data_IF_795486877614
#
_entry.id   IF_795486877614
#
_cell.length_a   1.000
_cell.length_b   1.000
_cell.length_c   1.000
_cell.angle_alpha   90.00
_cell.angle_beta   90.00
_cell.angle_gamma   90.00
#
_symmetry.space_group_name_H-M   'P 1'
#
loop_
_entity.id
_entity.type
_entity.pdbx_description
1 polymer ?
#
# COMPACT_ATOMS: atom_id res chain seq x y z
N UNK A 1 -61.84 45.62 -59.06
CA UNK A 1 -60.65 45.33 -60.26
C UNK A 1 -59.77 43.98 -59.03
N UNK A 2 -59.88 43.06 -59.73
CA UNK A 2 -59.46 42.23 -58.64
C UNK A 2 -58.41 41.85 -57.97
N UNK A 3 -57.48 41.26 -56.96
CA UNK A 3 -56.36 40.48 -56.60
C UNK A 3 -55.57 40.38 -57.32
N UNK A 4 -55.97 39.78 -58.48
CA UNK A 4 -54.63 39.10 -59.41
C UNK A 4 -53.79 39.90 -60.47
N UNK A 5 -54.88 41.20 -61.02
CA UNK A 5 -54.33 42.45 -61.74
C UNK A 5 -53.43 43.55 -60.87
N UNK A 6 -53.47 43.02 -59.48
CA UNK A 6 -52.96 43.77 -58.51
C UNK A 6 -51.92 43.42 -57.80
N UNK A 7 -51.94 41.68 -57.94
CA UNK A 7 -50.29 41.04 -57.95
C UNK A 7 -49.67 41.10 -59.27
N UNK A 8 -50.57 41.02 -60.47
CA UNK A 8 -49.82 41.11 -62.03
C UNK A 8 -48.94 42.47 -62.04
N UNK A 9 -50.17 43.70 -61.77
CA UNK A 9 -49.08 44.89 -61.35
C UNK A 9 -48.10 44.97 -60.74
N UNK A 10 -48.18 44.49 -59.95
CA UNK A 10 -46.23 44.65 -58.49
C UNK A 10 -45.47 43.78 -59.13
N UNK A 11 -45.77 42.96 -59.75
CA UNK A 11 -44.86 41.33 -60.34
C UNK A 11 -43.98 41.93 -61.51
N UNK A 12 -45.24 42.85 -62.09
CA UNK A 12 -44.61 43.71 -63.58
C UNK A 12 -43.94 44.89 -63.05
N UNK A 13 -44.11 45.84 -62.06
CA UNK A 13 -43.43 46.90 -61.92
C UNK A 13 -42.10 46.69 -61.04
N UNK A 14 -42.15 45.74 -60.33
CA UNK A 14 -40.83 45.19 -59.34
C UNK A 14 -39.66 44.50 -60.58
N UNK A 15 -40.07 43.84 -61.38
CA UNK A 15 -39.36 42.80 -62.38
C UNK A 15 -38.62 44.38 -63.43
N UNK A 16 -39.34 45.19 -63.97
CA UNK A 16 -38.97 46.23 -64.34
C UNK A 16 -38.01 47.21 -63.85
N UNK A 17 -38.08 47.42 -61.78
CA UNK A 17 -37.22 48.15 -61.31
C UNK A 17 -36.02 47.15 -61.06
N UNK A 18 -36.56 45.90 -61.46
CA UNK A 18 -34.91 44.66 -60.86
C UNK A 18 -33.98 44.71 -62.25
N UNK A 19 -35.06 44.65 -63.24
CA UNK A 19 -33.95 44.87 -64.61
C UNK A 19 -33.47 45.88 -64.68
N UNK A 20 -33.64 46.91 -63.99
CA UNK A 20 -32.80 48.39 -64.25
C UNK A 20 -32.28 48.99 -63.39
N UNK A 21 -32.21 47.80 -62.25
CA UNK A 21 -31.54 48.13 -61.05
C UNK A 21 -30.05 48.32 -61.76
N UNK A 22 -29.17 49.44 -61.24
CA UNK A 22 -27.54 49.62 -61.42
C UNK A 22 -26.96 50.08 -59.98
N UNK A 23 -26.17 49.11 -59.72
CA UNK A 23 -26.37 49.24 -57.83
C UNK A 23 -24.77 50.81 -57.90
N UNK A 24 -24.19 50.17 -59.09
CA UNK A 24 -22.59 50.86 -59.45
C UNK A 24 -23.02 52.13 -60.18
N UNK A 25 -24.14 52.77 -60.19
CA UNK A 25 -24.01 54.07 -60.72
C UNK A 25 -23.33 55.11 -60.78
N UNK A 26 -22.72 55.86 -61.57
CA UNK A 26 -22.27 57.23 -62.23
C UNK A 26 -22.58 58.15 -62.56
N UNK A 27 -22.46 59.34 -62.57
CA UNK A 27 -22.37 60.42 -63.52
C UNK A 27 -22.29 60.45 -65.39
N UNK A 28 -21.66 59.35 -65.40
CA UNK A 28 -21.31 59.37 -66.93
C UNK A 28 -22.96 58.57 -67.99
N UNK A 29 -22.51 59.93 -69.18
CA UNK A 29 -23.34 59.36 -70.02
C UNK A 29 -22.96 58.59 -71.31
N UNK A 30 -22.02 57.55 -70.89
CA UNK A 30 -21.61 56.54 -71.61
C UNK A 30 -22.10 55.28 -71.72
N UNK A 31 -22.92 54.98 -72.75
CA UNK A 31 -24.45 53.99 -72.93
C UNK A 31 -23.24 52.81 -72.78
N UNK A 32 -21.77 52.16 -72.99
CA UNK A 32 -21.28 51.03 -72.86
C UNK A 32 -20.55 51.24 -71.25
N UNK A 33 -20.64 52.34 -71.14
CA UNK A 33 -20.36 52.23 -68.93
C UNK A 33 -21.33 51.71 -68.29
N UNK A 34 -22.67 52.49 -68.63
CA UNK A 34 -24.01 52.15 -68.16
C UNK A 34 -24.21 50.72 -68.47
N UNK A 35 -24.19 50.18 -69.35
CA UNK A 35 -24.19 48.69 -69.99
C UNK A 35 -23.12 47.72 -68.84
N UNK A 36 -21.74 48.39 -68.82
CA UNK A 36 -21.06 47.40 -67.75
C UNK A 36 -21.51 47.61 -66.43
N UNK A 37 -22.00 48.60 -65.70
CA UNK A 37 -22.46 48.53 -64.75
C UNK A 37 -23.59 47.56 -64.61
N UNK A 38 -24.47 47.75 -65.06
CA UNK A 38 -25.73 46.85 -65.26
C UNK A 38 -25.61 45.30 -65.22
N UNK A 39 -24.65 45.35 -65.55
CA UNK A 39 -23.87 43.71 -65.86
C UNK A 39 -23.03 43.70 -64.44
N UNK A 40 -22.00 44.40 -64.43
CA UNK A 40 -21.40 44.10 -62.58
C UNK A 40 -22.87 44.05 -61.75
N UNK A 41 -23.58 44.77 -62.04
CA UNK A 41 -24.71 44.63 -60.48
C UNK A 41 -25.65 43.54 -60.47
N UNK A 42 -25.83 43.16 -61.84
CA UNK A 42 -26.09 42.07 -61.40
C UNK A 42 -25.55 40.35 -61.58
N UNK A 43 -24.22 40.30 -62.23
CA UNK A 43 -23.13 39.43 -61.12
C UNK A 43 -22.97 39.64 -60.29
N UNK A 44 -22.88 40.97 -59.63
CA UNK A 44 -22.27 41.30 -57.90
C UNK A 44 -24.26 40.40 -56.82
N UNK A 45 -25.03 40.98 -57.92
CA UNK A 45 -26.13 40.02 -56.76
C UNK A 45 -26.39 38.88 -56.71
N UNK A 46 -25.80 37.94 -57.97
CA UNK A 46 -25.49 36.53 -58.18
C UNK A 46 -24.40 35.96 -57.24
N UNK A 47 -23.72 36.79 -57.03
CA UNK A 47 -22.19 35.91 -55.94
C UNK A 47 -22.54 36.64 -54.64
N UNK A 48 -23.64 37.62 -54.31
CA UNK A 48 -24.23 37.82 -53.16
C UNK A 48 -25.16 36.95 -52.82
N UNK A 49 -25.86 36.44 -53.14
CA UNK A 49 -26.80 35.30 -53.38
C UNK A 49 -26.18 34.11 -52.90
N UNK A 50 -25.24 33.43 -53.72
CA UNK A 50 -24.65 32.69 -53.72
C UNK A 50 -23.89 32.89 -52.43
N UNK A 51 -22.80 33.78 -52.12
CA UNK A 51 -22.21 33.51 -50.34
C UNK A 51 -23.61 33.29 -49.65
N UNK A 52 -24.62 34.64 -49.59
CA UNK A 52 -25.87 34.23 -48.42
C UNK A 52 -25.63 32.34 -48.48
N UNK A 53 -26.16 32.09 -49.49
CA UNK A 53 -26.83 30.59 -49.83
C UNK A 53 -26.00 29.78 -48.87
N UNK A 54 -24.48 30.02 -49.01
CA UNK A 54 -23.14 29.39 -48.37
C UNK A 54 -23.04 29.35 -46.93
N UNK A 55 -24.00 30.50 -46.63
CA UNK A 55 -23.67 30.84 -45.23
C UNK A 55 -24.72 30.28 -44.81
N UNK A 56 -25.74 30.20 -45.30
CA UNK A 56 -27.24 29.56 -44.88
C UNK A 56 -27.14 27.93 -44.24
N UNK A 57 -26.50 27.29 -45.11
CA UNK A 57 -26.47 26.04 -45.26
C UNK A 57 -25.15 25.86 -44.16
N UNK A 58 -23.84 26.47 -44.42
CA UNK A 58 -22.78 25.82 -43.09
C UNK A 58 -23.30 26.12 -41.91
N UNK A 59 -24.26 27.42 -41.65
CA UNK A 59 -24.57 27.72 -40.25
C UNK A 59 -26.04 26.27 -39.63
N UNK A 60 -26.54 25.76 -41.05
CA UNK A 60 -27.54 24.88 -40.57
C UNK A 60 -27.32 23.44 -40.57
N UNK A 61 -26.21 23.35 -41.41
CA UNK A 61 -25.68 21.80 -41.44
C UNK A 61 -24.51 21.29 -40.32
N UNK A 62 -23.80 22.81 -39.38
CA UNK A 62 -23.08 22.53 -38.16
C UNK A 62 -24.10 22.12 -36.80
N UNK A 63 -24.13 20.60 -36.74
CA UNK A 63 -24.61 20.31 -35.28
C UNK A 63 -24.09 20.51 -34.27
N UNK A 64 -25.13 21.25 -33.12
CA UNK A 64 -24.60 21.77 -32.09
C UNK A 64 -24.86 20.36 -30.82
N UNK A 65 -23.67 20.58 -30.41
CA UNK A 65 -23.76 19.77 -29.18
C UNK A 65 -24.58 20.58 -27.81
N UNK A 66 -25.61 19.95 -27.39
CA UNK A 66 -26.49 20.11 -26.16
C UNK A 66 -25.89 19.78 -24.76
N UNK A 67 -25.81 20.45 -23.62
CA UNK A 67 -25.25 19.78 -22.56
C UNK A 67 -26.51 19.73 -21.72
N UNK A 68 -26.79 17.92 -21.39
CA UNK A 68 -27.81 17.58 -20.62
C UNK A 68 -27.25 17.15 -19.24
N UNK A 69 -27.90 18.07 -18.33
CA UNK A 69 -27.30 17.44 -17.05
C UNK A 69 -29.08 16.72 -16.27
N UNK A 70 -28.31 15.62 -16.04
CA UNK A 70 -29.60 14.28 -15.49
C UNK A 70 -28.95 13.82 -13.84
N UNK A 71 -29.75 14.05 -13.21
CA UNK A 71 -29.43 13.44 -11.49
C UNK A 71 -29.38 12.26 -11.71
N UNK A 72 -28.48 11.67 -10.86
CA UNK A 72 -28.49 10.60 -10.62
C UNK A 72 -28.78 10.01 -9.37
N UNK A 73 -29.60 8.49 -9.38
CA UNK A 73 -30.81 8.20 -8.28
C UNK A 73 -29.79 6.80 -7.98
N UNK A 74 -29.05 6.37 -9.13
CA UNK A 74 -28.26 4.75 -8.75
C UNK A 74 -27.09 4.52 -9.84
N UNK A 75 -26.14 3.76 -9.22
CA UNK A 75 -24.82 3.86 -9.69
C UNK A 75 -25.26 2.98 -10.96
N UNK A 76 -26.17 1.74 -11.22
CA UNK A 76 -26.85 1.17 -12.30
C UNK A 76 -27.10 2.14 -13.43
N UNK A 77 -27.98 3.62 -13.13
CA UNK A 77 -28.47 4.20 -13.70
C UNK A 77 -26.46 5.15 -14.67
N UNK A 78 -26.11 5.20 -14.08
CA UNK A 78 -24.74 5.65 -14.15
C UNK A 78 -24.11 5.06 -15.49
N UNK A 79 -23.82 3.63 -14.92
CA UNK A 79 -22.97 2.61 -15.93
C UNK A 79 -23.84 2.59 -17.13
N UNK A 80 -25.48 2.99 -17.26
CA UNK A 80 -25.84 2.30 -18.81
C UNK A 80 -25.74 3.79 -19.01
N UNK A 81 -25.57 4.94 -18.54
CA UNK A 81 -25.09 6.20 -18.99
C UNK A 81 -24.09 6.19 -19.79
N UNK A 82 -22.73 5.42 -19.07
CA UNK A 82 -21.43 5.54 -19.19
C UNK A 82 -21.02 4.95 -20.64
N UNK A 83 -21.94 3.84 -20.96
CA UNK A 83 -21.94 2.47 -22.20
C UNK A 83 -22.35 3.49 -23.02
N UNK A 84 -23.42 4.49 -23.13
CA UNK A 84 -24.36 5.28 -23.83
C UNK A 84 -23.24 6.39 -24.54
N UNK A 85 -22.21 7.64 -23.55
CA UNK A 85 -21.59 8.64 -23.74
C UNK A 85 -20.36 8.19 -22.71
N UNK A 86 -19.96 7.23 -23.77
CA UNK A 86 -18.52 6.81 -22.99
C UNK A 86 -17.36 8.41 -23.28
N UNK A 87 -17.45 9.55 -24.01
CA UNK A 87 -16.21 10.01 -24.86
C UNK A 87 -16.55 11.70 -23.99
N UNK A 88 -18.34 11.58 -23.67
CA UNK A 88 -18.73 12.96 -23.51
C UNK A 88 -19.55 13.23 -21.85
N UNK A 89 -19.41 12.13 -21.44
CA UNK A 89 -20.30 11.72 -19.98
C UNK A 89 -19.20 12.19 -18.93
N UNK A 90 -19.71 13.40 -18.21
CA UNK A 90 -18.72 13.67 -17.25
C UNK A 90 -19.93 13.91 -15.80
N UNK A 91 -19.05 12.63 -14.61
CA UNK A 91 -20.06 12.98 -13.19
C UNK A 91 -19.02 13.33 -11.84
N UNK A 92 -19.54 14.99 -11.82
CA UNK A 92 -18.75 15.45 -10.98
C UNK A 92 -19.36 14.72 -9.59
N UNK A 93 -18.83 14.91 -8.61
CA UNK A 93 -18.64 14.45 -7.11
C UNK A 93 -18.77 15.27 -6.53
N UNK A 94 -20.50 15.28 -5.33
CA UNK A 94 -20.98 16.32 -4.68
C UNK A 94 -19.50 16.64 -3.73
N UNK A 95 -18.98 15.28 -3.30
CA UNK A 95 -17.46 15.42 -1.88
C UNK A 95 -16.23 15.01 -3.03
N UNK A 96 -15.17 15.59 -3.08
CA UNK A 96 -14.14 15.22 -3.91
C UNK A 96 -13.25 14.78 -2.99
N UNK A 97 -13.17 14.86 -1.54
CA UNK A 97 -12.69 14.09 -0.69
C UNK A 97 -13.45 12.83 0.55
N UNK A 98 -13.09 11.63 0.88
CA UNK A 98 -13.80 11.09 1.41
C UNK A 98 -12.55 9.98 2.65
N UNK A 99 -12.95 10.02 3.83
CA UNK A 99 -11.68 9.29 4.59
C UNK A 99 -11.83 7.87 4.29
N UNK A 100 -10.72 6.86 4.19
CA UNK A 100 -10.83 5.64 3.99
C UNK A 100 -11.46 4.82 4.94
N UNK A 101 -11.74 5.21 6.47
CA UNK A 101 -12.69 4.40 6.81
C UNK A 101 -14.13 4.23 6.71
N UNK A 102 -14.95 5.30 6.12
CA UNK A 102 -16.10 5.37 5.67
C UNK A 102 -16.18 4.28 4.33
N UNK A 103 -15.17 3.19 3.77
CA UNK A 103 -15.55 2.41 2.85
C UNK A 103 -14.51 1.32 2.92
N UNK A 104 -13.90 1.08 3.50
CA UNK A 104 -12.34 0.10 3.56
C UNK A 104 -12.81 -0.72 5.35
N UNK A 105 -12.84 -1.67 5.43
CA UNK A 105 -12.45 -2.53 7.04
C UNK A 105 -11.31 -3.07 6.37
N UNK A 106 -10.28 -3.52 7.10
CA UNK A 106 -9.08 -4.15 7.21
C UNK A 106 -9.10 -5.00 8.17
N UNK A 107 -8.93 -6.64 8.15
CA UNK A 107 -8.86 -7.40 9.07
C UNK A 107 -7.62 -8.07 9.09
N UNK A 108 -6.88 -8.36 10.29
CA UNK A 108 -5.65 -8.66 10.18
C UNK A 108 -5.50 -10.59 11.19
N UNK A 109 -5.03 -11.30 10.49
CA UNK A 109 -4.65 -12.71 10.94
C UNK A 109 -3.66 -12.70 11.41
N UNK A 110 -2.88 -12.42 12.80
CA UNK A 110 -1.89 -12.80 12.82
C UNK A 110 -1.37 -14.54 13.15
N UNK A 111 0.28 -14.64 13.29
CA UNK A 111 0.68 -16.21 13.25
C UNK A 111 0.48 -16.96 14.59
N UNK A 112 -0.51 -17.77 14.35
CA UNK A 112 -0.60 -18.88 15.98
C UNK A 112 0.47 -18.02 17.06
N UNK A 113 1.65 -18.04 16.93
CA UNK A 113 2.65 -18.05 18.32
C UNK A 113 2.24 -16.62 19.28
N UNK A 114 1.63 -15.56 17.98
CA UNK A 114 1.33 -14.38 19.06
C UNK A 114 0.27 -14.25 19.78
N UNK A 115 -0.44 -15.49 19.80
CA UNK A 115 -1.55 -16.27 20.75
C UNK A 115 -1.27 -17.53 21.72
N UNK A 116 0.05 -17.82 21.40
CA UNK A 116 0.07 -19.33 22.08
C UNK A 116 0.78 -18.92 23.34
N UNK A 117 0.93 -20.35 23.85
CA UNK A 117 1.19 -20.23 25.43
C UNK A 117 2.85 -19.83 25.14
N UNK A 118 3.98 -19.64 24.23
CA UNK A 118 4.85 -19.72 24.37
C UNK A 118 5.40 -18.09 24.15
N UNK A 119 4.44 -16.56 24.18
CA UNK A 119 4.66 -15.14 24.66
C UNK A 119 4.01 -15.06 26.08
N UNK A 120 3.35 -15.79 26.65
CA UNK A 120 2.93 -15.86 28.39
C UNK A 120 3.98 -15.73 29.08
N UNK A 121 3.58 -15.34 30.45
CA UNK A 121 4.66 -15.06 31.79
C UNK A 121 4.80 -16.84 32.06
N UNK A 122 3.44 -17.55 32.08
CA UNK A 122 3.96 -18.76 32.65
C UNK A 122 5.02 -19.25 31.57
N UNK A 123 5.21 -19.46 30.74
CA UNK A 123 6.82 -19.92 29.76
C UNK A 123 7.81 -19.14 30.20
N UNK A 124 7.44 -17.97 30.66
CA UNK A 124 8.69 -17.36 30.87
C UNK A 124 9.36 -17.87 32.33
N UNK A 125 8.63 -17.84 32.96
CA UNK A 125 8.43 -18.53 34.25
C UNK A 125 8.97 -19.67 34.65
N UNK A 126 9.00 -20.82 33.66
CA UNK A 126 8.88 -22.02 33.16
C UNK A 126 10.62 -22.30 33.39
N UNK A 127 10.51 -21.20 32.32
CA UNK A 127 12.39 -21.32 31.70
C UNK A 127 13.09 -20.45 32.13
N UNK A 128 12.72 -20.02 33.04
CA UNK A 128 13.71 -19.07 33.72
C UNK A 128 14.50 -20.16 34.97
N UNK A 129 15.86 -20.27 34.97
CA UNK A 129 16.97 -21.22 35.80
C UNK A 129 17.74 -20.09 36.31
N UNK A 130 17.31 -19.74 37.65
CA UNK A 130 18.24 -18.83 38.36
C UNK A 130 19.81 -19.38 38.52
N UNK A 131 20.22 -20.83 38.60
CA UNK A 131 21.17 -21.42 38.87
C UNK A 131 22.47 -21.05 37.39
N UNK A 132 21.89 -21.15 36.41
CA UNK A 132 22.53 -21.01 34.90
C UNK A 132 22.62 -19.65 34.17
N UNK A 133 22.13 -18.74 34.96
CA UNK A 133 22.21 -17.22 34.88
C UNK A 133 23.68 -17.06 34.34
N UNK A 134 24.98 -17.61 34.55
CA UNK A 134 26.24 -17.32 34.06
C UNK A 134 26.92 -18.06 33.34
N UNK A 135 25.66 -19.31 32.53
CA UNK A 135 26.11 -20.29 31.92
C UNK A 135 25.88 -19.64 30.55
N UNK A 136 26.87 -20.00 29.45
CA UNK A 136 26.47 -20.00 27.96
C UNK A 136 25.81 -20.83 27.64
N UNK A 137 24.27 -21.18 27.64
CA UNK A 137 23.86 -22.22 27.13
C UNK A 137 22.47 -21.80 27.09
N UNK A 138 21.88 -22.53 26.18
CA UNK A 138 20.25 -22.55 26.08
C UNK A 138 19.32 -22.27 26.98
N UNK A 139 19.69 -23.02 28.38
CA UNK A 139 19.20 -23.03 29.39
C UNK A 139 19.77 -21.63 30.10
N UNK A 140 20.55 -20.73 30.10
CA UNK A 140 20.76 -19.41 30.99
C UNK A 140 19.54 -18.29 29.72
N UNK A 141 19.79 -18.41 28.42
CA UNK A 141 18.84 -17.24 27.69
C UNK A 141 17.58 -17.72 26.95
N UNK A 142 17.13 -19.09 27.51
CA UNK A 142 15.64 -19.52 26.65
C UNK A 142 14.35 -18.55 26.99
N UNK A 143 14.27 -18.35 28.40
CA UNK A 143 13.33 -17.20 29.01
C UNK A 143 13.59 -15.76 28.72
N UNK A 144 14.60 -15.58 28.16
CA UNK A 144 15.00 -13.89 27.53
C UNK A 144 15.16 -13.92 25.62
N UNK A 145 14.95 -15.27 25.31
CA UNK A 145 14.22 -15.16 23.81
C UNK A 145 12.82 -15.34 23.48
N UNK A 146 12.39 -16.01 24.46
CA UNK A 146 10.86 -15.99 24.65
C UNK A 146 9.94 -14.86 25.22
N UNK A 147 11.02 -13.60 25.28
CA UNK A 147 10.39 -12.80 25.62
C UNK A 147 11.05 -11.53 25.16
N UNK A 148 11.87 -12.25 24.14
CA UNK A 148 11.99 -11.30 22.56
C UNK A 148 10.71 -11.49 21.63
N UNK A 149 10.59 -12.79 21.67
CA UNK A 149 9.85 -13.18 20.74
C UNK A 149 8.10 -12.63 21.11
N UNK A 150 8.13 -12.34 22.43
CA UNK A 150 6.57 -12.01 22.84
C UNK A 150 6.73 -10.37 22.43
N UNK A 151 7.56 -9.70 22.84
CA UNK A 151 7.92 -8.02 22.83
C UNK A 151 8.00 -7.68 20.86
N UNK A 152 8.49 -9.51 20.26
CA UNK A 152 8.23 -8.71 18.97
C UNK A 152 6.79 -8.79 18.24
N UNK A 153 5.84 -10.02 19.33
CA UNK A 153 4.53 -10.02 18.32
C UNK A 153 3.53 -8.56 19.11
N UNK A 154 3.96 -8.33 20.07
CA UNK A 154 3.34 -6.80 21.15
C UNK A 154 3.77 -5.80 19.69
N UNK A 155 5.09 -5.62 19.50
CA UNK A 155 5.11 -4.79 18.64
C UNK A 155 4.89 -4.37 17.39
N UNK A 156 4.53 -5.53 16.45
CA UNK A 156 3.72 -5.47 15.38
C UNK A 156 2.48 -5.45 15.49
N UNK A 157 2.01 -6.03 16.38
CA UNK A 157 0.50 -5.82 16.50
C UNK A 157 0.24 -4.23 16.98
N UNK A 158 1.01 -3.54 17.61
CA UNK A 158 1.16 -2.31 18.30
C UNK A 158 1.08 -1.36 17.06
N UNK A 159 2.06 -1.86 16.49
CA UNK A 159 2.61 -1.46 14.80
C UNK A 159 1.13 -0.91 13.91
N UNK A 160 0.92 -2.35 13.75
CA UNK A 160 -0.61 -2.67 12.65
C UNK A 160 -1.81 -1.75 13.13
N UNK A 161 -1.52 -1.87 14.54
CA UNK A 161 -3.21 -1.02 14.69
C UNK A 161 -2.98 0.94 14.56
N UNK A 162 -1.69 1.27 14.84
CA UNK A 162 -1.27 1.98 14.58
C UNK A 162 -1.09 2.87 13.13
N UNK A 163 -0.71 1.82 12.35
CA UNK A 163 -1.13 1.90 10.67
C UNK A 163 -2.00 1.99 10.41
N UNK A 164 -3.02 0.96 10.78
CA UNK A 164 -4.35 1.16 10.32
C UNK A 164 -5.17 2.22 10.87
N UNK A 165 -4.96 2.57 11.80
CA UNK A 165 -5.62 4.16 12.62
C UNK A 165 -5.15 5.47 11.44
N UNK A 166 -4.07 5.46 11.31
CA UNK A 166 -3.36 6.48 10.17
C UNK A 166 -3.66 6.16 9.24
N UNK A 167 -4.01 4.62 8.41
CA UNK A 167 -4.11 4.75 6.91
C UNK A 167 -6.51 5.13 6.89
N UNK A 168 -6.93 5.03 7.88
CA UNK A 168 -8.12 5.40 7.96
C UNK A 168 -8.42 6.47 7.90
N UNK A 169 -7.57 7.43 8.93
CA UNK A 169 -7.56 8.93 8.83
C UNK A 169 -7.01 9.64 7.29
N UNK A 170 -6.71 8.80 6.74
CA UNK A 170 -6.34 8.98 5.40
C UNK A 170 -7.42 9.40 4.41
N UNK A 171 -7.43 10.26 3.28
CA UNK A 171 -8.72 10.79 2.26
C UNK A 171 -8.34 10.05 0.84
N UNK A 172 -8.98 9.30 0.20
CA UNK A 172 -9.36 8.99 -0.86
C UNK A 172 -9.63 10.59 -1.64
N UNK A 173 -9.14 10.74 -3.01
CA UNK A 173 -9.66 12.65 -3.64
C UNK A 173 -10.01 11.73 -4.79
N UNK A 174 -11.24 12.21 -5.29
CA UNK A 174 -11.56 12.44 -6.71
C UNK A 174 -12.51 13.00 -7.02
N UNK A 175 -12.21 14.05 -8.17
CA UNK A 175 -13.44 14.89 -8.60
C UNK A 175 -14.57 14.43 -9.34
N UNK A 176 -14.60 13.23 -9.55
CA UNK A 176 -15.17 12.46 -10.68
C UNK A 176 -15.49 11.18 -9.99
N UNK A 177 -16.57 10.72 -10.79
CA UNK A 177 -17.27 9.26 -10.21
C UNK A 177 -16.00 8.51 -11.07
N UNK A 178 -15.18 7.48 -10.11
CA UNK A 178 -14.46 6.66 -11.01
C UNK A 178 -14.94 4.98 -11.34
N UNK A 179 -14.90 4.59 -12.29
CA UNK A 179 -15.49 3.38 -12.81
C UNK A 179 -14.79 2.13 -11.96
N UNK A 180 -15.47 1.55 -11.41
CA UNK A 180 -15.82 0.55 -10.36
C UNK A 180 -14.09 -0.50 -10.70
N UNK A 181 -14.06 -1.07 -11.82
CA UNK A 181 -12.56 -1.36 -11.96
C UNK A 181 -11.69 -0.84 -11.98
N UNK A 182 -11.74 0.99 -12.02
CA UNK A 182 -10.29 1.68 -12.00
C UNK A 182 -10.36 1.71 -10.14
N UNK A 183 -11.68 1.81 -9.45
CA UNK A 183 -11.62 2.18 -8.18
C UNK A 183 -10.91 0.69 -7.43
N UNK A 184 -11.41 -0.29 -7.59
CA UNK A 184 -10.90 -1.43 -7.48
C UNK A 184 -9.24 -1.44 -7.29
N UNK A 185 -8.77 -1.32 -9.01
CA UNK A 185 -7.26 -1.11 -9.01
C UNK A 185 -6.29 -0.25 -7.73
N UNK A 186 -7.30 0.90 -7.51
CA UNK A 186 -6.59 1.82 -6.80
C UNK A 186 -6.73 1.22 -5.89
N UNK A 187 -7.42 1.23 -5.29
CA UNK A 187 -7.62 0.92 -3.62
C UNK A 187 -6.71 -0.43 -3.55
N UNK A 188 -6.70 -1.58 -4.33
CA UNK A 188 -5.49 -2.36 -4.22
C UNK A 188 -4.35 -2.10 -4.14
N UNK A 189 -3.74 -1.15 -5.30
CA UNK A 189 -2.67 -0.81 -4.96
C UNK A 189 -2.66 0.11 -3.94
N UNK A 190 -3.22 0.68 -3.46
CA UNK A 190 -3.20 1.46 -2.11
C UNK A 190 -2.95 0.55 -1.23
N UNK A 191 -3.67 -0.58 -0.87
CA UNK A 191 -3.72 -1.45 0.17
C UNK A 191 -2.14 -2.00 -0.23
N UNK A 192 -1.92 -2.35 -1.14
CA UNK A 192 -0.54 -3.51 -1.10
C UNK A 192 1.22 -2.43 -1.03
N UNK A 193 1.00 -0.86 -1.15
CA UNK A 193 1.18 -0.38 -0.88
C UNK A 193 1.39 0.38 1.10
N UNK A 194 0.14 0.37 1.65
CA UNK A 194 0.41 0.78 2.94
C UNK A 194 0.67 -1.38 3.71
N UNK A 195 0.18 -2.38 3.06
CA UNK A 195 1.23 -3.37 4.23
C UNK A 195 2.54 -3.85 3.33
N UNK A 196 3.31 -3.40 2.83
CA UNK A 196 4.44 -3.24 2.46
C UNK A 196 5.17 -1.76 2.67
N UNK A 197 4.90 -1.08 2.98
CA UNK A 197 5.49 0.48 3.68
C UNK A 197 5.46 0.49 4.90
N UNK A 198 4.67 -0.49 5.88
CA UNK A 198 4.24 -0.90 7.24
C UNK A 198 5.06 -1.56 7.49
N UNK A 199 5.54 -3.21 6.75
CA UNK A 199 6.48 -4.13 7.12
C UNK A 199 8.12 -3.25 7.13
N UNK A 200 8.60 -2.96 6.11
CA UNK A 200 9.44 -2.00 5.63
C UNK A 200 9.82 -1.13 6.62
N UNK A 201 9.20 -0.41 7.13
CA UNK A 201 9.27 0.77 8.21
C UNK A 201 9.68 0.13 9.25
N UNK A 202 8.94 -0.93 9.69
CA UNK A 202 9.13 -1.67 11.15
C UNK A 202 10.85 -2.68 10.79
N UNK A 203 10.84 -3.33 10.04
CA UNK A 203 12.07 -3.78 9.64
C UNK A 203 13.24 -2.79 9.68
N UNK A 204 13.23 -1.75 8.97
CA UNK A 204 14.05 -0.80 9.12
C UNK A 204 14.33 0.06 10.03
N UNK A 205 13.49 -0.36 11.22
CA UNK A 205 13.67 0.39 12.43
C UNK A 205 14.24 -0.56 13.55
N UNK A 206 13.90 -1.71 12.82
CA UNK A 206 14.49 -2.85 14.19
C UNK A 206 16.12 -3.09 13.72
N UNK A 207 15.74 -3.50 12.21
CA UNK A 207 17.41 -3.16 11.78
C UNK A 207 18.38 -2.02 12.47
N UNK A 208 17.87 -1.24 11.97
CA UNK A 208 18.45 0.35 13.13
C UNK A 208 18.81 0.00 14.55
N UNK A 209 18.18 -0.20 15.05
CA UNK A 209 18.10 -0.81 17.15
C UNK A 209 19.29 -1.39 16.84
N UNK A 210 19.43 -2.83 16.07
CA UNK A 210 20.48 -3.99 16.61
C UNK A 210 21.48 -3.30 15.93
N UNK A 211 21.97 -2.86 14.74
CA UNK A 211 23.14 -1.82 14.86
C UNK A 211 23.15 -1.41 15.23
N UNK A 212 22.67 -0.53 16.16
CA UNK A 212 22.98 0.28 16.99
C UNK A 212 23.37 -0.61 17.89
N UNK A 213 22.47 -1.65 18.65
CA UNK A 213 23.27 -2.48 19.44
C UNK A 213 24.46 -3.37 19.80
N UNK A 214 24.69 -3.30 18.39
CA UNK A 214 26.16 -3.88 17.57
C UNK A 214 27.18 -2.79 17.66
N UNK A 215 27.11 -1.82 17.23
CA UNK A 215 28.09 -1.08 16.85
C UNK A 215 28.83 -0.07 18.24
N UNK A 216 27.76 0.04 19.24
CA UNK A 216 28.16 0.40 20.16
C UNK A 216 28.68 -0.78 21.59
N UNK A 217 28.98 -2.21 21.53
CA UNK A 217 28.73 -3.15 21.85
C UNK A 217 28.46 -3.71 23.24
N UNK A 218 27.12 -3.11 23.40
CA UNK A 218 26.73 -3.36 24.26
C UNK A 218 26.51 -4.81 24.80
N UNK A 219 26.90 -5.12 25.97
CA UNK A 219 26.93 -6.33 26.86
C UNK A 219 25.89 -6.96 26.89
N UNK A 220 25.11 -7.96 27.04
CA UNK A 220 24.31 -8.66 27.35
C UNK A 220 24.63 -9.12 28.97
N UNK A 221 23.63 -9.62 29.94
CA UNK A 221 23.57 -9.97 31.12
C UNK A 221 24.34 -11.05 31.47
N UNK A 222 23.67 -11.89 30.68
CA UNK A 222 24.15 -13.29 30.10
C UNK A 222 25.78 -13.50 29.88
N UNK A 223 26.40 -12.47 29.29
CA UNK A 223 27.73 -12.53 28.83
C UNK A 223 27.96 -13.38 27.19
N UNK A 224 26.52 -13.57 26.78
CA UNK A 224 26.75 -13.99 25.74
C UNK A 224 27.27 -13.69 24.45
N UNK A 225 27.63 -12.15 23.99
CA UNK A 225 28.30 -11.48 23.04
C UNK A 225 29.60 -11.20 23.69
N UNK A 226 30.30 -10.75 25.12
CA UNK A 226 31.46 -10.40 25.61
C UNK A 226 31.23 -11.19 26.99
N UNK A 227 32.44 -11.75 27.11
CA UNK A 227 33.04 -12.25 28.81
C UNK A 227 34.17 -11.42 29.42
N UNK A 228 34.17 -11.17 30.88
CA UNK A 228 34.72 -10.47 31.57
C UNK A 228 35.44 -11.91 31.90
N UNK A 229 36.88 -11.47 31.86
CA UNK A 229 38.05 -12.53 32.10
C UNK A 229 38.89 -11.97 33.31
N UNK A 230 39.38 -12.42 34.34
CA UNK A 230 40.33 -11.89 35.29
C UNK A 230 41.93 -12.97 35.42
N UNK A 231 42.38 -12.58 35.08
CA UNK A 231 43.61 -13.31 34.56
C UNK A 231 44.37 -14.09 36.18
N UNK A 232 44.69 -12.96 36.97
CA UNK A 232 45.07 -13.11 38.35
C UNK A 232 44.22 -12.77 39.86
N UNK A 233 43.52 -13.73 40.79
CA UNK A 233 42.87 -12.73 41.51
C UNK A 233 43.88 -12.04 42.57
N UNK A 234 44.04 -10.94 42.24
CA UNK A 234 44.94 -10.17 43.24
C UNK A 234 44.37 -9.31 43.51
N UNK A 235 43.88 -7.72 44.86
CA UNK A 235 43.69 -7.04 45.00
C UNK A 235 44.19 -5.83 43.84
N UNK A 236 43.30 -5.45 42.84
CA UNK A 236 43.44 -4.38 41.75
C UNK A 236 43.54 -4.92 40.50
N UNK A 237 43.43 -6.56 39.88
CA UNK A 237 43.40 -7.02 39.25
C UNK A 237 42.51 -6.66 37.91
N UNK A 238 43.44 -6.43 37.03
CA UNK A 238 42.49 -5.68 36.08
C UNK A 238 41.42 -6.92 35.20
N UNK A 239 40.63 -6.50 34.71
CA UNK A 239 39.31 -7.01 34.10
C UNK A 239 39.51 -6.47 32.79
N UNK A 240 39.39 -8.09 32.41
CA UNK A 240 39.84 -7.90 30.32
C UNK A 240 38.54 -8.58 30.03
N UNK A 241 37.97 -7.49 29.03
CA UNK A 241 36.42 -7.97 28.32
C UNK A 241 37.32 -8.64 26.76
N UNK A 242 36.65 -9.74 26.72
CA UNK A 242 36.99 -10.28 25.33
C UNK A 242 35.34 -11.04 24.38
N UNK A 243 35.45 -10.33 23.16
CA UNK A 243 34.15 -11.44 22.23
C UNK A 243 34.27 -12.32 22.48
N UNK A 244 32.64 -13.44 22.65
CA UNK A 244 32.54 -14.58 22.09
C UNK A 244 32.72 -15.00 20.95
N UNK A 245 33.00 -16.21 21.03
CA UNK A 245 33.39 -16.89 19.51
C UNK A 245 32.33 -17.97 19.43
N UNK A 246 31.43 -18.11 18.68
CA UNK A 246 30.40 -19.64 17.73
C UNK A 246 31.13 -20.04 16.97
N UNK A 247 30.35 -21.35 16.67
CA UNK A 247 30.67 -22.62 16.17
C UNK A 247 31.02 -21.78 14.65
N UNK A 248 32.22 -22.65 13.92
CA UNK A 248 32.12 -21.87 12.64
C UNK A 248 33.69 -20.40 12.92
N UNK A 249 34.01 -20.04 14.14
CA UNK A 249 35.01 -19.14 14.83
C UNK A 249 34.43 -17.77 14.42
N UNK A 250 33.33 -18.16 14.72
CA UNK A 250 32.49 -16.32 14.39
C UNK A 250 32.61 -15.75 15.13
N UNK A 251 33.13 -14.61 15.26
CA UNK A 251 33.48 -13.15 16.29
C UNK A 251 32.43 -12.36 16.46
N UNK A 252 31.85 -12.40 18.32
CA UNK A 252 30.91 -11.49 18.16
C UNK A 252 31.08 -9.92 18.51
N UNK A 253 32.85 -9.71 17.96
CA UNK A 253 33.36 -8.79 18.04
C UNK A 253 33.34 -8.36 16.38
N UNK A 254 32.91 -8.99 15.60
CA UNK A 254 33.43 -8.34 14.66
C UNK A 254 32.03 -8.63 13.35
N UNK A 255 31.23 -10.02 14.19
CA UNK A 255 29.47 -10.02 13.86
C UNK A 255 28.32 -10.40 15.11
N UNK A 256 27.25 -9.29 14.63
CA UNK A 256 26.11 -9.76 15.90
C UNK A 256 25.84 -11.21 15.51
N UNK A 257 25.48 -12.01 13.94
CA UNK A 257 24.97 -12.64 13.57
C UNK A 257 25.73 -14.03 14.15
N UNK A 258 26.64 -13.98 14.60
CA UNK A 258 27.13 -15.48 15.31
C UNK A 258 26.31 -16.35 16.09
N UNK A 259 25.92 -17.26 15.82
CA UNK A 259 24.98 -18.34 16.46
C UNK A 259 25.39 -19.90 15.84
N UNK A 260 24.94 -20.93 17.11
CA UNK A 260 24.81 -22.27 17.20
C UNK A 260 23.44 -23.42 17.87
N UNK A 261 23.39 -23.81 17.00
CA UNK A 261 22.60 -24.82 17.19
C UNK A 261 22.17 -25.49 18.85
N UNK A 262 21.15 -24.87 19.31
CA UNK A 262 20.91 -25.51 20.87
C UNK A 262 21.15 -27.51 20.45
N UNK A 263 21.89 -27.96 22.01
CA UNK A 263 22.39 -28.75 22.21
C UNK A 263 22.02 -29.27 24.10
N UNK A 264 21.21 -30.11 23.96
CA UNK A 264 20.43 -30.50 25.29
C UNK A 264 20.19 -32.29 25.09
N UNK A 265 21.70 -32.37 26.42
CA UNK A 265 21.98 -33.98 26.10
C UNK A 265 22.48 -34.83 25.23
N UNK A 266 23.15 -34.16 23.84
CA UNK A 266 23.77 -34.59 22.90
C UNK A 266 22.56 -34.73 21.81
N UNK A 267 21.15 -33.64 21.62
CA UNK A 267 20.37 -34.42 21.12
C UNK A 267 20.49 -32.79 20.64
N UNK A 268 20.30 -32.01 19.51
CA UNK A 268 19.91 -30.75 18.82
C UNK A 268 18.41 -30.43 18.95
N UNK A 269 18.14 -29.23 19.35
CA UNK A 269 16.85 -28.78 19.29
C UNK A 269 16.63 -28.45 18.19
N UNK A 270 15.68 -28.92 17.16
CA UNK A 270 15.45 -28.36 16.33
C UNK A 270 14.71 -26.76 16.18
N UNK A 271 15.01 -26.30 14.95
CA UNK A 271 14.95 -24.45 14.84
C UNK A 271 15.55 -23.31 15.86
N UNK A 272 15.96 -24.01 17.38
CA UNK A 272 16.18 -23.23 18.06
C UNK A 272 18.00 -22.85 17.96
N UNK A 273 18.16 -21.91 18.20
CA UNK A 273 19.86 -21.42 18.09
C UNK A 273 20.10 -20.23 19.54
N UNK A 274 21.64 -20.59 19.96
CA UNK A 274 21.95 -19.45 20.98
C UNK A 274 23.36 -18.56 20.16
N UNK A 275 23.22 -17.85 20.73
CA UNK A 275 23.93 -16.71 19.91
C UNK A 275 24.68 -15.01 20.40
N UNK A 276 25.66 -14.36 19.71
CA UNK A 276 25.58 -13.34 20.40
C UNK A 276 25.01 -12.47 21.22
N UNK A 277 23.55 -12.10 20.73
CA UNK A 277 22.37 -11.58 21.03
C UNK A 277 21.10 -12.77 21.56
N UNK A 278 20.32 -12.36 22.46
CA UNK A 278 19.63 -13.25 22.70
C UNK A 278 18.26 -13.41 21.61
N UNK A 279 18.50 -11.41 21.33
CA UNK A 279 17.38 -10.93 20.23
C UNK A 279 18.13 -11.15 18.77
N UNK A 280 18.80 -11.76 17.98
CA UNK A 280 19.59 -12.25 16.92
C UNK A 280 18.96 -13.95 17.09
N UNK A 281 19.26 -14.50 18.34
CA UNK A 281 19.48 -15.94 18.47
C UNK A 281 17.74 -16.11 17.91
N UNK A 282 16.54 -15.09 18.48
CA UNK A 282 15.84 -16.12 18.35
C UNK A 282 15.34 -15.17 16.86
N UNK A 283 15.77 -14.54 16.05
CA UNK A 283 15.39 -14.06 14.81
C UNK A 283 16.10 -15.03 13.60
N UNK A 284 17.39 -15.61 14.33
CA UNK A 284 17.90 -16.96 13.50
C UNK A 284 17.31 -17.90 13.93
N UNK A 285 16.36 -18.23 14.63
CA UNK A 285 15.88 -19.41 15.26
C UNK A 285 14.49 -19.77 14.01
N UNK A 286 13.60 -20.97 14.13
CA UNK A 286 12.78 -20.71 13.82
C UNK A 286 12.08 -21.67 14.70
N UNK A 287 10.61 -22.00 14.95
CA UNK A 287 9.81 -22.48 15.83
C UNK A 287 9.48 -23.67 15.60
N UNK A 288 10.38 -24.59 14.42
CA UNK A 288 9.81 -26.24 13.92
C UNK A 288 9.68 -27.01 15.75
N UNK A 289 10.22 -26.69 16.67
CA UNK A 289 10.54 -27.21 17.78
C UNK A 289 8.97 -27.36 18.61
N UNK A 290 8.52 -26.28 18.29
CA UNK A 290 7.09 -25.87 19.13
C UNK A 290 6.05 -26.68 18.26
N UNK A 291 5.79 -26.87 17.08
CA UNK A 291 5.27 -28.34 16.83
C UNK A 291 5.33 -29.20 16.48
N UNK A 292 6.48 -29.42 17.51
CA UNK A 292 6.66 -31.49 17.59
C UNK A 292 6.39 -31.50 18.93
N UNK A 293 5.75 -32.49 19.63
CA UNK A 293 5.16 -32.36 21.25
C UNK A 293 6.45 -33.64 21.39
N UNK A 294 7.60 -33.91 20.65
CA UNK A 294 8.79 -34.83 21.35
C UNK A 294 9.32 -33.83 21.55
N UNK A 295 9.89 -33.16 20.85
CA UNK A 295 10.55 -31.79 20.86
C UNK A 295 10.31 -30.98 21.80
N UNK A 296 9.32 -30.75 21.84
CA UNK A 296 8.97 -29.91 23.22
C UNK A 296 8.95 -30.23 24.67
N UNK A 297 8.71 -31.50 24.46
CA UNK A 297 9.18 -32.77 25.68
C UNK A 297 10.55 -32.22 26.34
N UNK A 298 10.83 -32.90 25.56
CA UNK A 298 12.78 -32.53 25.90
C UNK A 298 13.32 -31.14 26.53
N UNK A 299 12.71 -30.24 25.96
CA UNK A 299 12.62 -28.64 26.15
C UNK A 299 12.45 -28.62 27.96
N UNK A 300 10.80 -28.99 28.11
CA UNK A 300 10.46 -29.31 29.15
C UNK A 300 11.23 -30.23 30.61
N UNK A 301 12.02 -31.34 29.64
CA UNK A 301 12.36 -32.04 30.93
C UNK A 301 13.80 -31.34 31.68
N UNK A 302 14.35 -30.30 30.42
CA UNK A 302 15.89 -29.98 30.99
C UNK A 302 15.53 -28.88 31.88
N UNK A 303 14.12 -28.13 31.85
CA UNK A 303 13.45 -26.53 33.07
C UNK A 303 12.81 -27.14 34.22
N UNK A 304 12.59 -29.12 34.33
CA UNK A 304 11.64 -29.50 35.50
C UNK A 304 12.74 -28.87 36.82
N UNK A 305 12.80 -27.73 37.08
CA UNK A 305 13.26 -27.14 38.24
C UNK A 305 12.11 -27.15 39.39
N UNK A 306 10.76 -27.12 39.33
CA UNK A 306 9.36 -27.02 40.44
C UNK A 306 8.34 -27.58 39.66
N UNK A 307 7.59 -27.38 40.97
CA UNK A 307 6.78 -29.07 40.89
C UNK A 307 5.32 -28.82 40.63
N UNK A 308 4.51 -28.13 39.72
CA UNK A 308 3.76 -27.89 38.99
C UNK A 308 3.55 -28.48 37.46
N UNK A 309 2.41 -29.48 37.90
CA UNK A 309 1.74 -29.90 36.66
C UNK A 309 1.25 -28.91 35.36
N UNK A 310 2.26 -27.95 34.70
CA UNK A 310 2.23 -27.39 34.04
C UNK A 310 1.94 -27.83 32.58
N UNK A 311 0.97 -27.67 31.69
CA UNK A 311 0.89 -27.79 30.36
C UNK A 311 1.17 -27.48 29.44
N UNK A 312 2.08 -27.00 28.39
CA UNK A 312 1.80 -26.35 27.13
C UNK A 312 1.69 -26.48 26.11
N UNK A 313 0.79 -25.98 25.08
CA UNK A 313 0.25 -26.70 24.23
C UNK A 313 1.22 -26.46 22.59
N UNK A 314 1.08 -27.74 21.89
CA UNK A 314 2.47 -27.35 20.85
C UNK A 314 1.22 -26.41 20.45
N UNK A 315 1.89 -25.66 18.87
CA UNK A 315 1.36 -24.82 17.78
C UNK A 315 0.93 -25.91 16.59
N UNK A 316 -0.25 -25.17 16.04
CA UNK A 316 -0.69 -26.08 14.98
C UNK A 316 -0.31 -25.61 13.69
N UNK A 317 -0.36 -26.94 12.88
CA UNK A 317 0.66 -27.26 11.71
C UNK A 317 0.07 -26.43 10.53
N UNK A 318 -1.38 -25.55 10.73
CA UNK A 318 -1.85 -24.97 9.54
C UNK A 318 -2.31 -24.09 9.12
N UNK A 319 -0.31 -23.37 9.32
CA UNK A 319 0.02 -22.15 9.09
C UNK A 319 0.07 -22.22 7.44
N UNK A 320 0.03 -21.13 6.97
CA UNK A 320 0.39 -21.02 5.32
C UNK A 320 2.41 -21.13 4.71
N UNK A 321 2.90 -21.03 5.90
CA UNK A 321 4.08 -20.72 5.81
C UNK A 321 4.65 -22.12 6.46
N UNK A 322 5.95 -22.17 5.69
CA UNK A 322 7.06 -23.28 6.25
C UNK A 322 7.28 -23.59 8.18
N UNK A 323 6.95 -24.92 8.62
CA UNK A 323 7.33 -25.02 9.93
C UNK A 323 8.97 -24.47 10.43
N UNK A 324 9.69 -24.68 9.46
CA UNK A 324 11.34 -24.21 8.84
C UNK A 324 11.44 -22.74 9.13
N UNK A 325 10.29 -21.99 8.77
CA UNK A 325 10.49 -20.64 8.66
C UNK A 325 11.10 -19.91 9.84
N UNK A 326 12.15 -19.30 10.02
CA UNK A 326 12.95 -18.26 10.35
C UNK A 326 12.22 -17.30 11.06
N UNK A 327 11.88 -17.06 12.53
CA UNK A 327 11.32 -15.65 12.78
C UNK A 327 11.62 -14.52 12.51
N UNK A 328 12.96 -14.29 11.68
CA UNK A 328 13.22 -13.15 11.08
C UNK A 328 12.36 -13.05 9.48
N UNK A 329 11.35 -13.84 9.17
CA UNK A 329 10.99 -13.94 7.91
C UNK A 329 9.62 -13.66 8.57
N UNK A 330 9.03 -14.30 9.56
CA UNK A 330 7.86 -13.85 10.67
C UNK A 330 7.75 -12.19 10.79
N UNK A 331 8.72 -11.97 11.28
CA UNK A 331 8.93 -10.26 11.59
C UNK A 331 9.24 -9.66 10.36
N UNK A 332 9.57 -10.15 9.45
CA UNK A 332 9.45 -8.95 8.39
C UNK A 332 8.21 -8.95 7.50
N UNK A 333 7.12 -10.07 7.86
CA UNK A 333 5.62 -10.03 7.74
C UNK A 333 5.10 -9.63 8.72
N UNK A 334 5.31 -8.85 9.98
CA UNK A 334 4.75 -8.14 11.23
C UNK A 334 4.03 -9.63 11.88
N UNK A 335 4.80 -10.89 11.72
CA UNK A 335 3.70 -12.17 12.23
C UNK A 335 2.32 -12.07 11.47
N UNK A 336 1.97 -11.31 10.01
CA UNK A 336 0.77 -11.35 9.31
C UNK A 336 0.67 -12.45 8.84
N UNK A 337 -0.51 -13.19 9.04
CA UNK A 337 -0.91 -14.75 7.97
C UNK A 337 -1.45 -14.20 6.64
N UNK A 338 -2.49 -13.65 7.35
CA UNK A 338 -3.41 -13.38 6.32
C UNK A 338 -4.35 -11.64 6.68
N UNK A 339 -4.84 -10.74 5.51
CA UNK A 339 -5.47 -9.76 5.64
C UNK A 339 -6.38 -10.02 4.72
N UNK A 340 -7.78 -9.41 5.90
CA UNK A 340 -9.17 -9.64 4.83
C UNK A 340 -9.68 -8.04 4.59
#
# INVERSE_FOLDING_TARGET
>A
ISISNRIYLFFQTTKTKLLNLNLFQDRSTNHEKIRKQIWTTRLYLVIFIIILFILVLYTSLNKKSININVQLSSLTQYQQLEIKYKSTLTCPCNRISIEYKEFIELKVSYHEVCTSDFISQQWFDYLYNKQKINDRNFLATASIQFQVLASLCKLTQETINIGLTQFYSTKFISGQLNLNETFQKQINSILNIFQRSISQTFKRTLDMIHEVIHGNFYMTIFQTNWKFTVLERKRFSPFYTNPLTYNNSCNCGTSSKCSEKVILNNSIIDGLVIGCYPFESMLQSSLQCLYNQTCLELILLYFKVQTDNITFNILSSINQYGIDEKVEHMVDRLFVDQWY
#
